data_IF_604460119747
#
_entry.id   IF_604460119747
#
_cell.length_a   1.000
_cell.length_b   1.000
_cell.length_c   1.000
_cell.angle_alpha   90.00
_cell.angle_beta   90.00
_cell.angle_gamma   90.00
#
_symmetry.space_group_name_H-M   'P 1'
#
loop_
_entity.id
_entity.type
_entity.pdbx_description
1 polymer ?
#
# COMPACT_ATOMS: atom_id res chain seq x y z
N UNK A 1 31.25 -5.66 -1.75
CA UNK A 1 30.42 -5.42 -2.12
C UNK A 1 28.89 -4.48 -0.95
N UNK A 2 28.80 -3.49 -1.73
CA UNK A 2 27.95 -2.47 -0.75
C UNK A 2 26.39 -2.66 -0.75
N UNK A 3 26.12 -2.69 0.33
CA UNK A 3 24.36 -2.86 -0.29
C UNK A 3 24.12 -1.53 0.31
N UNK A 4 23.26 -1.22 -0.59
CA UNK A 4 22.70 0.27 -0.67
C UNK A 4 21.11 0.41 0.67
N UNK A 5 21.97 0.88 2.06
CA UNK A 5 20.80 1.28 2.90
C UNK A 5 20.74 2.15 2.92
N UNK A 6 20.71 3.07 1.78
CA UNK A 6 19.74 4.67 2.53
C UNK A 6 18.75 4.73 1.62
N UNK A 7 17.98 3.97 0.92
CA UNK A 7 17.36 3.47 0.27
C UNK A 7 16.27 2.86 1.02
N UNK A 8 15.39 3.11 1.63
CA UNK A 8 14.58 2.10 2.59
C UNK A 8 13.29 1.75 1.38
N UNK A 9 12.60 0.68 1.84
CA UNK A 9 11.62 -0.01 0.88
C UNK A 9 10.30 1.34 1.05
N UNK A 10 9.84 0.95 2.04
CA UNK A 10 8.45 2.46 2.52
C UNK A 10 9.34 3.46 2.87
N UNK A 11 8.44 4.42 2.52
CA UNK A 11 8.65 5.89 2.68
C UNK A 11 7.77 6.80 3.42
N UNK A 12 7.74 7.86 3.99
CA UNK A 12 6.74 8.16 4.64
C UNK A 12 7.72 9.73 4.19
N UNK A 13 6.35 10.96 4.06
CA UNK A 13 6.96 11.96 3.64
C UNK A 13 5.73 12.76 4.87
N UNK A 14 6.32 14.26 5.55
CA UNK A 14 5.66 15.06 6.09
C UNK A 14 4.22 15.62 5.18
N UNK A 15 5.44 16.17 4.24
CA UNK A 15 3.81 16.52 2.93
C UNK A 15 4.09 16.37 1.63
N UNK A 16 3.48 17.23 0.73
CA UNK A 16 3.55 16.28 -0.93
C UNK A 16 3.99 17.14 -1.28
N UNK A 17 4.84 18.44 -0.57
CA UNK A 17 6.36 19.51 -1.62
C UNK A 17 7.40 17.85 -1.23
N UNK A 18 7.65 17.59 0.19
CA UNK A 18 8.50 16.58 0.43
C UNK A 18 8.67 15.07 -0.94
N UNK A 19 7.47 14.72 -1.27
CA UNK A 19 7.62 13.91 -2.03
C UNK A 19 7.89 14.25 -3.45
N UNK A 20 7.59 15.19 -3.51
CA UNK A 20 7.24 15.35 -5.19
C UNK A 20 8.88 15.71 -5.73
N UNK A 21 9.55 16.24 -4.42
CA UNK A 21 11.00 16.59 -4.21
C UNK A 21 11.83 15.32 -4.22
N UNK A 22 11.71 14.50 -3.70
CA UNK A 22 11.81 13.05 -3.63
C UNK A 22 12.10 12.56 -5.31
N UNK A 23 10.63 12.30 -5.62
CA UNK A 23 10.85 11.76 -7.03
C UNK A 23 9.57 12.11 -8.06
N UNK A 24 8.59 13.21 -7.52
CA UNK A 24 7.59 13.57 -8.28
C UNK A 24 6.22 12.46 -8.56
N UNK A 25 5.87 12.20 -9.20
CA UNK A 25 4.86 10.96 -9.07
C UNK A 25 5.32 9.28 -9.34
N UNK A 26 6.24 8.74 -8.90
CA UNK A 26 7.08 7.69 -9.25
C UNK A 26 6.70 7.35 -8.17
N UNK A 27 5.62 7.14 -7.71
CA UNK A 27 5.19 6.00 -6.43
C UNK A 27 4.19 5.10 -6.53
N UNK A 28 4.24 4.29 -6.05
CA UNK A 28 3.22 3.47 -5.31
C UNK A 28 2.51 3.60 -4.30
N UNK A 29 1.34 3.85 -4.11
CA UNK A 29 1.41 4.94 -3.08
C UNK A 29 -0.14 3.76 -2.06
N UNK A 30 0.09 3.09 -0.42
CA UNK A 30 -0.70 2.57 0.33
C UNK A 30 -1.62 3.53 1.04
N UNK A 31 -2.59 3.85 0.80
CA UNK A 31 -3.06 4.75 1.27
C UNK A 31 -4.60 4.05 2.10
N UNK A 32 -4.51 4.72 2.64
CA UNK A 32 -5.85 4.90 3.75
C UNK A 32 -7.38 4.81 3.29
N UNK A 33 -7.98 4.12 3.32
CA UNK A 33 -9.72 4.11 2.76
C UNK A 33 -10.20 5.24 3.51
N UNK A 34 -10.67 5.95 3.31
CA UNK A 34 -11.20 6.97 3.96
C UNK A 34 -13.07 7.35 3.98
N UNK A 35 -13.47 6.23 2.94
CA UNK A 35 -15.16 6.10 3.15
C UNK A 35 -15.77 5.67 3.75
N UNK A 36 -17.10 5.94 4.22
CA UNK A 36 -17.46 5.01 5.24
C UNK A 36 -17.88 3.65 5.14
N UNK A 37 -17.93 2.74 6.20
CA UNK A 37 -18.42 1.42 6.35
C UNK A 37 -19.79 1.07 5.65
N UNK A 38 -19.68 0.17 4.46
CA UNK A 38 -20.56 -0.43 4.05
C UNK A 38 -21.01 0.70 3.11
N UNK A 39 -20.06 1.34 2.59
CA UNK A 39 -19.88 1.83 1.06
C UNK A 39 -19.58 0.72 -0.08
N UNK A 40 -20.31 1.14 -1.20
CA UNK A 40 -20.33 -0.26 -2.30
C UNK A 40 -18.73 -0.39 -2.92
N UNK A 41 -18.50 -1.47 -2.93
CA UNK A 41 -17.03 -1.37 -3.62
C UNK A 41 -17.37 -0.82 -4.76
N UNK A 42 -17.91 -0.69 -5.84
CA UNK A 42 -17.44 0.18 -6.62
C UNK A 42 -17.16 1.65 -6.62
N UNK A 43 -18.11 2.29 -5.43
CA UNK A 43 -17.64 3.56 -4.64
C UNK A 43 -16.13 3.69 -4.68
N UNK A 44 -16.26 2.86 -3.69
CA UNK A 44 -14.96 2.66 -2.87
C UNK A 44 -13.58 2.64 -3.86
N UNK A 45 -13.71 1.57 -5.08
CA UNK A 45 -12.66 2.02 -5.90
C UNK A 45 -12.56 2.92 -7.03
N UNK A 46 -13.47 3.89 -7.04
CA UNK A 46 -13.73 5.07 -7.66
C UNK A 46 -13.19 6.24 -7.03
N UNK A 47 -13.42 6.31 -5.51
CA UNK A 47 -12.71 7.16 -4.97
C UNK A 47 -11.58 7.18 -4.49
N UNK A 48 -10.75 6.39 -4.83
CA UNK A 48 -9.35 6.73 -4.83
C UNK A 48 -8.93 7.80 -5.28
N UNK A 49 -8.09 8.48 -4.50
CA UNK A 49 -7.06 9.77 -4.99
C UNK A 49 -5.72 10.29 -4.32
N UNK A 50 -5.03 10.01 -5.32
CA UNK A 50 -3.60 10.13 -4.58
C UNK A 50 -3.51 11.37 -4.10
N UNK A 51 -2.57 11.30 -3.32
CA UNK A 51 -1.33 11.82 -2.49
C UNK A 51 -1.48 12.54 -1.07
N UNK A 52 -1.78 11.16 -0.11
CA UNK A 52 -2.04 11.48 1.26
C UNK A 52 -0.63 11.85 2.27
N UNK A 53 -0.65 12.61 3.16
CA UNK A 53 0.47 12.78 3.99
C UNK A 53 0.67 11.50 4.62
N UNK A 54 -0.58 10.96 5.37
CA UNK A 54 -0.23 9.57 6.18
C UNK A 54 -0.59 8.57 5.24
N UNK A 55 -0.11 8.59 4.08
CA UNK A 55 0.64 7.10 3.10
C UNK A 55 1.77 6.48 3.19
N UNK A 56 2.20 5.12 2.65
CA UNK A 56 3.33 4.95 3.07
C UNK A 56 3.22 4.93 1.97
N UNK A 57 4.49 4.93 1.44
CA UNK A 57 5.45 4.90 -0.60
C UNK A 57 6.15 4.18 -0.69
N UNK A 58 6.39 4.04 -1.85
CA UNK A 58 7.37 2.56 -2.37
C UNK A 58 7.47 3.19 -3.78
N UNK A 59 9.23 3.92 -3.78
CA UNK A 59 9.96 4.45 -5.00
C UNK A 59 9.33 3.35 -6.01
N UNK A 60 9.60 3.65 -7.49
CA UNK A 60 9.70 3.39 -8.62
C UNK A 60 10.38 2.43 -8.47
N UNK A 61 11.95 2.87 -8.09
CA UNK A 61 12.92 1.61 -8.25
C UNK A 61 13.30 0.47 -7.79
N UNK A 62 12.03 0.53 -6.66
CA UNK A 62 12.11 -0.21 -5.67
C UNK A 62 10.61 -1.15 -5.48
N UNK A 63 9.60 -0.96 -6.96
CA UNK A 63 8.25 -1.69 -6.84
C UNK A 63 8.76 -3.15 -7.81
N UNK A 64 9.16 -3.30 -8.34
CA UNK A 64 10.08 -4.59 -8.65
C UNK A 64 10.10 -5.48 -7.26
N UNK A 65 10.89 -5.25 -6.92
CA UNK A 65 11.21 -5.97 -5.43
C UNK A 65 10.51 -5.94 -3.98
N UNK A 66 9.22 -4.82 -4.36
CA UNK A 66 8.02 -4.57 -3.08
C UNK A 66 7.19 -5.71 -3.72
N UNK A 67 7.18 -5.98 -5.05
CA UNK A 67 5.60 -6.93 -5.65
C UNK A 67 6.68 -7.95 -5.71
N UNK A 68 7.47 -8.20 -5.43
CA UNK A 68 8.27 -10.02 -5.20
C UNK A 68 8.24 -9.96 -3.98
N UNK A 69 8.15 -9.59 -3.00
CA UNK A 69 8.62 -9.69 -1.84
C UNK A 69 7.07 -9.64 -0.73
N UNK A 70 6.28 -9.02 -1.50
CA UNK A 70 5.06 -8.68 -0.64
C UNK A 70 3.66 -8.85 -1.32
N UNK A 71 4.13 -9.73 -2.47
CA UNK A 71 2.36 -10.33 -3.09
C UNK A 71 2.19 -11.01 -2.34
N UNK A 72 2.47 -12.16 -2.06
CA UNK A 72 2.17 -13.31 -1.05
C UNK A 72 1.70 -12.91 0.21
N UNK A 73 2.40 -12.01 1.34
CA UNK A 73 2.05 -11.47 2.15
C UNK A 73 1.05 -10.54 2.16
N UNK A 74 0.74 -9.67 1.71
CA UNK A 74 -0.38 -8.49 1.07
C UNK A 74 -1.68 -9.30 0.43
N UNK A 75 -1.59 -10.98 -0.50
CA UNK A 75 -2.55 -11.48 -0.81
C UNK A 75 -3.20 -11.18 -1.66
N UNK A 76 -4.37 -11.35 -2.22
CA UNK A 76 -5.65 -10.95 -3.54
C UNK A 76 -6.48 -9.60 -2.37
N UNK A 77 -6.76 -8.52 -3.30
CA UNK A 77 -7.53 -7.67 -2.97
C UNK A 77 -8.63 -7.40 -4.59
N UNK A 78 -9.45 -6.74 -4.57
CA UNK A 78 -10.55 -6.03 -5.29
C UNK A 78 -9.47 -5.11 -6.18
N UNK A 79 -9.78 -5.61 -7.98
CA UNK A 79 -9.70 -4.42 -8.94
C UNK A 79 -10.84 -4.12 -9.48
N UNK A 80 -10.63 -2.94 -9.76
CA UNK A 80 -11.81 -1.35 -10.50
C UNK A 80 -12.72 -2.91 -11.47
N UNK A 81 -12.60 -3.81 -11.98
CA UNK A 81 -13.41 -4.85 -12.81
C UNK A 81 -14.05 -5.40 -11.68
N UNK A 82 -13.88 -5.54 -10.38
CA UNK A 82 -14.26 -6.23 -9.16
C UNK A 82 -13.85 -8.07 -9.13
N UNK A 83 -12.81 -8.12 -10.33
CA UNK A 83 -12.09 -9.34 -9.98
C UNK A 83 -10.99 -9.19 -8.96
N UNK A 84 -10.93 -10.21 -8.14
CA UNK A 84 -9.67 -10.73 -7.45
C UNK A 84 -8.45 -10.81 -8.02
N UNK A 85 -7.45 -10.53 -7.24
CA UNK A 85 -5.89 -10.86 -7.24
C UNK A 85 -4.56 -10.05 -6.61
N UNK A 86 -3.45 -10.36 -6.78
CA UNK A 86 -2.44 -9.61 -6.29
C UNK A 86 -2.98 -8.31 -6.72
N UNK A 87 -2.29 -7.41 -5.73
CA UNK A 87 -1.83 -5.87 -6.00
C UNK A 87 -1.28 -5.36 -7.50
N UNK A 88 -2.24 -4.37 -8.12
CA UNK A 88 -1.66 -4.61 -9.42
C UNK A 88 -0.74 -2.92 -9.57
N UNK A 89 0.65 -2.82 -9.45
CA UNK A 89 1.36 -1.93 -9.67
C UNK A 89 1.23 -0.90 -10.56
N UNK A 90 0.09 -0.94 -11.58
CA UNK A 90 -0.14 -0.04 -12.51
C UNK A 90 -1.78 0.45 -12.45
N UNK A 91 -2.50 0.32 -11.48
CA UNK A 91 -3.79 0.06 -10.84
C UNK A 91 -4.13 0.12 -9.63
N UNK A 92 -5.71 0.02 -9.44
CA UNK A 92 -6.24 0.58 -8.11
C UNK A 92 -6.11 -0.85 -7.46
N UNK A 93 -6.28 -1.15 -6.21
CA UNK A 93 -6.29 -2.42 -5.71
C UNK A 93 -6.89 -2.33 -4.17
N UNK A 94 -7.94 -2.36 -3.79
CA UNK A 94 -8.45 -2.28 -2.59
C UNK A 94 -8.30 -3.79 -1.55
N UNK A 95 -8.11 -3.45 -0.65
CA UNK A 95 -8.24 -4.23 0.96
C UNK A 95 -9.28 -3.90 1.76
N UNK A 96 -10.41 -4.72 1.62
CA UNK A 96 -11.25 -3.90 3.10
C UNK A 96 -10.88 -4.72 4.58
N UNK A 97 -11.59 -3.81 5.76
CA UNK A 97 -10.90 -4.01 7.07
C UNK A 97 -10.63 -5.59 7.56
N UNK A 98 -11.54 -6.08 7.26
CA UNK A 98 -11.64 -7.54 6.94
C UNK A 98 -10.33 -8.52 6.35
N UNK A 99 -9.30 -7.78 5.80
CA UNK A 99 -8.11 -8.35 5.44
C UNK A 99 -6.89 -8.46 6.45
N UNK A 100 -7.37 -7.49 6.75
CA UNK A 100 -6.01 -7.01 7.61
C UNK A 100 -5.68 -7.46 8.20
N UNK A 101 -6.08 -8.15 9.57
CA UNK A 101 -5.74 -9.45 10.02
C UNK A 101 -5.34 -10.30 9.69
N UNK A 102 -5.26 -11.17 8.70
CA UNK A 102 -4.93 -12.17 8.33
C UNK A 102 -3.12 -11.43 7.07
N UNK A 103 -3.28 -10.53 6.92
CA UNK A 103 -2.18 -9.69 6.43
C UNK A 103 -0.96 -9.59 7.61
N UNK A 104 -1.73 -9.09 8.63
CA UNK A 104 -0.38 -8.59 9.63
C UNK A 104 0.43 -10.35 10.01
N UNK A 105 -0.80 -11.50 10.26
CA UNK A 105 -0.46 -12.60 10.51
C UNK A 105 1.12 -13.10 9.61
N UNK A 106 0.11 -13.01 8.10
CA UNK A 106 1.33 -13.55 7.36
C UNK A 106 2.72 -12.28 7.26
N UNK A 107 2.57 -11.17 7.67
CA UNK A 107 3.96 -10.87 8.02
C UNK A 107 4.38 -10.89 8.57
N UNK A 108 3.92 -11.57 10.24
CA UNK A 108 5.00 -11.87 11.52
C UNK A 108 5.42 -13.10 11.09
N UNK A 109 5.01 -14.11 9.72
CA UNK A 109 5.61 -15.43 9.70
C UNK A 109 6.65 -15.09 8.91
N UNK A 110 6.47 -14.24 7.54
CA UNK A 110 7.35 -13.98 6.56
C UNK A 110 8.32 -13.45 6.99
N UNK A 111 8.21 -12.24 7.26
CA UNK A 111 9.06 -11.18 7.58
C UNK A 111 9.79 -10.46 6.65
N UNK A 112 8.92 -10.31 5.86
CA UNK A 112 9.78 -9.51 4.40
C UNK A 112 10.48 -8.25 4.96
N UNK A 113 11.37 -7.54 3.90
CA UNK A 113 11.95 -6.66 4.16
C UNK A 113 11.29 -5.45 4.73
N UNK A 114 11.07 -4.64 5.77
CA UNK A 114 10.99 -3.36 6.48
C UNK A 114 9.50 -3.80 7.29
N UNK A 115 8.86 -5.73 6.96
CA UNK A 115 7.82 -5.94 7.34
C UNK A 115 7.33 -4.92 8.53
N UNK A 116 7.67 -4.76 9.88
CA UNK A 116 7.50 -4.04 10.75
C UNK A 116 6.81 -2.61 10.45
N UNK A 117 7.45 -2.09 9.30
CA UNK A 117 6.89 -0.89 9.18
C UNK A 117 4.99 -0.57 8.46
N UNK A 118 5.17 -2.00 7.64
CA UNK A 118 4.11 -2.23 7.17
C UNK A 118 2.62 -2.61 8.32
N UNK A 119 3.13 -3.55 8.78
CA UNK A 119 2.61 -3.59 10.03
C UNK A 119 1.76 -2.68 11.00
N UNK A 120 2.76 -1.66 11.37
CA UNK A 120 2.63 -0.15 12.03
C UNK A 120 1.39 0.60 11.01
N UNK A 121 1.67 0.42 10.48
CA UNK A 121 0.84 1.26 9.16
C UNK A 121 -0.65 0.70 9.29
N UNK A 122 -0.76 -0.75 9.26
CA UNK A 122 -2.00 -1.63 8.88
C UNK A 122 -2.36 -1.66 10.14
N UNK A 123 -1.88 -1.60 11.53
CA UNK A 123 -3.03 -1.60 12.69
C UNK A 123 -3.31 0.61 12.48
N UNK A 124 -2.66 1.49 11.71
CA UNK A 124 -3.52 2.29 11.88
C UNK A 124 -5.01 2.50 10.84
N UNK A 125 -4.04 1.62 9.55
CA UNK A 125 -5.76 1.06 8.79
C UNK A 125 -7.01 0.66 9.22
N UNK A 126 -6.91 -0.29 10.34
CA UNK A 126 -7.70 -1.11 11.10
C UNK A 126 -8.71 0.23 11.50
N UNK A 127 -8.47 1.46 11.94
CA UNK A 127 -9.42 2.44 12.14
C UNK A 127 -10.16 3.24 11.29
N UNK A 128 -9.92 2.55 9.43
CA UNK A 128 -10.57 3.07 8.42
C UNK A 128 -11.02 1.98 7.86
N UNK A 129 -11.62 2.05 7.09
CA UNK A 129 -12.42 1.41 5.62
C UNK A 129 -11.43 0.68 5.00
N UNK A 130 -10.53 -0.28 5.53
CA UNK A 130 -9.35 -0.82 4.95
C UNK A 130 -8.51 0.53 4.16
N UNK A 131 -7.49 -0.21 3.14
CA UNK A 131 -6.40 0.42 1.98
C UNK A 131 -6.86 -0.10 0.57
N UNK A 132 -6.26 0.89 0.02
CA UNK A 132 -5.66 0.51 -1.08
C UNK A 132 -4.50 0.25 -1.48
N UNK A 133 -3.71 -0.20 -2.73
CA UNK A 133 -2.61 -0.12 -3.45
C UNK A 133 -3.08 0.57 -4.68
N UNK A 134 -2.25 1.44 -4.70
CA UNK A 134 -2.26 2.72 -5.70
C UNK A 134 -0.90 2.27 -6.54
N UNK A 135 -1.32 1.43 -7.76
CA UNK A 135 0.12 1.57 -8.63
C UNK A 135 0.47 3.04 -9.31
N UNK A 136 1.67 3.02 -10.11
CA UNK A 136 2.13 4.08 -10.45
C UNK A 136 1.35 4.91 -11.35
#
# INVERSE_FOLDING_TARGET
>A
MRINREKPLFLKFDTQESRRKYGGSCFIELQFCRQPSGTKIKQILEGSDHWKDDSLYVYDDQQGDFYIKYKDVIGYGIHPNMSEGYFDTWGVTYYGPNRIGDIKERLKVHKPEEYEVLIDWLEEAEKYNGFYVLGV
#
